data_IF_294192596023
#
_entry.id   IF_294192596023
#
_cell.length_a   1.000
_cell.length_b   1.000
_cell.length_c   1.000
_cell.angle_alpha   90.00
_cell.angle_beta   90.00
_cell.angle_gamma   90.00
#
_symmetry.space_group_name_H-M   'P 1'
#
loop_
_entity.id
_entity.type
_entity.pdbx_description
1 polymer ?
#
# COMPACT_ATOMS: atom_id res chain seq x y z
N UNK A 1 -19.76 -66.75 -57.26
CA UNK A 1 -18.84 -66.78 -55.94
C UNK A 1 -17.80 -65.74 -56.09
N UNK A 2 -17.85 -64.44 -56.12
CA UNK A 2 -16.74 -63.70 -56.95
C UNK A 2 -16.07 -63.17 -55.44
N UNK A 3 -15.01 -63.84 -54.65
CA UNK A 3 -14.34 -63.26 -53.39
C UNK A 3 -13.65 -62.14 -53.45
N UNK A 4 -14.35 -61.14 -53.24
CA UNK A 4 -13.43 -59.89 -52.71
C UNK A 4 -12.97 -60.34 -51.57
N UNK A 5 -11.51 -60.41 -52.25
CA UNK A 5 -9.93 -60.53 -51.40
C UNK A 5 -9.98 -59.02 -50.47
N UNK A 6 -9.81 -58.36 -49.46
CA UNK A 6 -9.13 -57.86 -48.61
C UNK A 6 -7.52 -57.22 -48.87
N UNK A 7 -7.50 -56.67 -49.56
CA UNK A 7 -6.00 -56.49 -49.99
C UNK A 7 -5.84 -56.10 -48.38
N UNK A 8 -5.31 -56.94 -47.32
CA UNK A 8 -4.60 -56.69 -46.74
C UNK A 8 -3.08 -55.67 -46.44
N UNK A 9 -3.24 -53.82 -46.70
CA UNK A 9 -1.88 -53.45 -47.28
C UNK A 9 -0.75 -53.71 -46.58
N UNK A 10 0.14 -54.01 -46.91
CA UNK A 10 1.42 -54.75 -46.37
C UNK A 10 1.92 -53.27 -45.84
N UNK A 11 2.54 -53.21 -44.77
CA UNK A 11 3.03 -52.06 -44.43
C UNK A 11 4.17 -51.83 -44.92
N UNK A 12 4.93 -52.77 -45.25
CA UNK A 12 6.83 -53.01 -46.09
C UNK A 12 6.37 -52.25 -47.28
N UNK A 13 5.24 -52.54 -47.72
CA UNK A 13 5.21 -52.25 -49.55
C UNK A 13 4.65 -50.58 -49.52
N UNK A 14 4.09 -50.13 -48.45
CA UNK A 14 3.63 -48.68 -48.06
C UNK A 14 4.97 -48.27 -48.25
N UNK A 15 6.15 -48.69 -46.91
CA UNK A 15 7.66 -47.93 -46.69
C UNK A 15 8.54 -48.00 -47.49
N UNK A 16 8.81 -49.33 -48.93
CA UNK A 16 9.64 -49.30 -49.54
C UNK A 16 9.93 -47.94 -50.32
N UNK A 17 9.30 -47.33 -51.13
CA UNK A 17 9.06 -46.31 -52.20
C UNK A 17 9.93 -45.13 -50.94
N UNK A 18 9.79 -44.66 -49.67
CA UNK A 18 10.33 -44.05 -48.87
C UNK A 18 11.65 -44.07 -48.52
N UNK A 19 11.87 -45.76 -48.28
CA UNK A 19 13.15 -46.11 -48.13
C UNK A 19 14.00 -46.14 -49.15
N UNK A 20 13.89 -46.31 -50.58
CA UNK A 20 14.66 -45.79 -51.68
C UNK A 20 14.86 -44.99 -51.94
N UNK A 21 14.22 -43.66 -51.02
CA UNK A 21 14.93 -42.33 -51.12
C UNK A 21 15.36 -41.39 -50.08
N UNK A 22 15.53 -42.25 -49.33
CA UNK A 22 16.46 -42.31 -47.79
C UNK A 22 17.34 -41.23 -47.74
N UNK A 23 18.08 -40.55 -49.02
CA UNK A 23 19.06 -39.34 -49.12
C UNK A 23 17.97 -38.30 -49.22
N UNK A 24 17.10 -38.11 -49.40
CA UNK A 24 16.10 -36.96 -49.64
C UNK A 24 15.74 -36.69 -47.86
N UNK A 25 14.95 -37.77 -47.49
CA UNK A 25 15.01 -37.48 -45.70
C UNK A 25 15.83 -37.04 -44.83
N UNK A 26 17.26 -37.52 -45.13
CA UNK A 26 18.38 -37.22 -44.65
C UNK A 26 18.64 -35.39 -44.79
N UNK A 27 18.63 -35.14 -45.83
CA UNK A 27 18.59 -33.91 -46.83
C UNK A 27 17.31 -32.73 -45.74
N UNK A 28 16.78 -33.14 -45.64
CA UNK A 28 15.34 -32.76 -45.08
C UNK A 28 15.55 -32.41 -43.59
N UNK A 29 16.05 -33.65 -43.11
CA UNK A 29 16.28 -33.37 -41.32
C UNK A 29 17.08 -32.21 -40.96
N UNK A 30 18.52 -32.44 -42.38
CA UNK A 30 19.42 -31.52 -41.84
C UNK A 30 18.87 -30.08 -41.92
N UNK A 31 18.00 -29.72 -42.91
CA UNK A 31 17.27 -28.50 -43.70
C UNK A 31 16.64 -28.04 -41.97
N UNK A 32 15.49 -28.73 -41.51
CA UNK A 32 14.80 -28.71 -40.28
C UNK A 32 16.07 -28.42 -39.12
N UNK A 33 16.94 -28.68 -39.19
CA UNK A 33 17.95 -28.83 -38.21
C UNK A 33 18.57 -27.27 -38.30
N UNK A 34 18.96 -26.92 -39.35
CA UNK A 34 19.64 -25.95 -39.67
C UNK A 34 18.55 -24.81 -38.95
N UNK A 35 17.61 -24.85 -39.29
CA UNK A 35 16.42 -23.88 -39.38
C UNK A 35 15.65 -23.93 -38.24
N UNK A 36 15.78 -25.29 -37.33
CA UNK A 36 15.53 -24.97 -35.90
C UNK A 36 16.74 -24.57 -34.87
N UNK A 37 18.12 -25.00 -35.64
CA UNK A 37 19.14 -23.98 -34.92
C UNK A 37 19.13 -22.12 -34.96
N UNK A 38 18.74 -22.04 -36.09
CA UNK A 38 18.59 -20.76 -36.49
C UNK A 38 17.67 -19.70 -35.92
N UNK A 39 15.97 -20.69 -35.62
CA UNK A 39 14.75 -20.06 -34.92
C UNK A 39 15.28 -20.24 -33.33
N UNK A 40 16.07 -20.94 -32.69
CA UNK A 40 16.46 -20.88 -31.03
C UNK A 40 17.50 -19.72 -31.06
N UNK A 41 18.32 -19.77 -32.30
CA UNK A 41 18.92 -18.85 -31.79
C UNK A 41 19.21 -17.24 -32.04
N UNK A 42 17.96 -17.18 -32.65
CA UNK A 42 17.16 -15.78 -33.11
C UNK A 42 16.11 -15.31 -31.89
N UNK A 43 15.84 -16.29 -31.02
CA UNK A 43 14.68 -15.61 -30.30
C UNK A 43 15.36 -15.33 -28.92
N UNK A 44 14.55 -14.12 -28.53
CA UNK A 44 14.68 -13.95 -27.14
C UNK A 44 14.66 -14.32 -26.32
N UNK A 45 15.28 -15.15 -25.22
CA UNK A 45 14.37 -15.82 -24.43
C UNK A 45 13.93 -15.17 -22.96
N UNK A 46 12.73 -15.43 -22.35
CA UNK A 46 11.42 -14.87 -21.61
C UNK A 46 11.62 -15.72 -19.92
N UNK A 47 12.00 -15.02 -19.30
CA UNK A 47 11.99 -15.32 -17.99
C UNK A 47 10.98 -14.90 -17.68
N UNK A 48 10.32 -15.99 -16.68
CA UNK A 48 9.02 -15.92 -15.34
C UNK A 48 9.91 -15.55 -13.90
N UNK A 49 9.67 -14.48 -13.59
CA UNK A 49 9.64 -14.26 -11.95
C UNK A 49 8.26 -14.73 -11.20
N UNK A 50 8.24 -14.84 -9.55
CA UNK A 50 7.32 -14.97 -9.08
C UNK A 50 7.67 -14.87 -7.92
N UNK A 51 7.20 -14.44 -7.13
CA UNK A 51 6.69 -13.81 -5.81
C UNK A 51 5.64 -14.14 -4.73
N UNK A 52 5.59 -14.53 -3.93
CA UNK A 52 4.31 -14.87 -2.79
C UNK A 52 4.49 -14.13 -1.63
N UNK A 53 2.75 -13.45 -1.48
CA UNK A 53 3.01 -12.31 -0.19
C UNK A 53 1.59 -13.03 0.61
N UNK A 54 2.12 -12.56 1.66
CA UNK A 54 0.83 -13.77 2.77
C UNK A 54 0.52 -12.00 3.24
N UNK A 55 -1.04 -12.40 2.91
CA UNK A 55 -1.76 -11.16 3.73
C UNK A 55 -2.45 -11.63 4.79
N UNK A 56 -1.82 -10.92 5.64
CA UNK A 56 -2.27 -11.12 7.47
C UNK A 56 -3.81 -11.15 8.20
N UNK A 57 -4.37 -9.61 7.45
CA UNK A 57 -5.63 -8.96 7.67
C UNK A 57 -6.78 -9.56 7.33
N UNK A 58 -6.66 -10.81 6.16
CA UNK A 58 -7.52 -11.40 5.61
C UNK A 58 -8.68 -12.07 6.36
N UNK A 59 -8.43 -12.62 7.65
CA UNK A 59 -9.44 -13.02 8.59
C UNK A 59 -10.17 -12.31 9.75
N UNK A 60 -10.01 -11.53 10.09
CA UNK A 60 -10.06 -10.04 10.84
C UNK A 60 -11.76 -9.50 10.97
N UNK A 61 -12.10 -9.89 9.63
CA UNK A 61 -13.92 -9.59 9.77
C UNK A 61 -14.90 -10.30 10.89
N UNK A 62 -14.66 -11.58 10.78
CA UNK A 62 -15.43 -12.40 11.56
C UNK A 62 -15.50 -12.47 13.06
N UNK A 63 -14.50 -11.51 13.67
CA UNK A 63 -13.86 -11.40 14.55
C UNK A 63 -14.86 -10.07 15.95
N UNK A 64 -14.63 -9.40 15.15
CA UNK A 64 -15.64 -7.89 15.60
C UNK A 64 -16.86 -7.68 15.62
N UNK A 65 -17.77 -8.88 14.72
CA UNK A 65 -19.18 -9.20 14.43
C UNK A 65 -19.37 -10.09 15.48
N UNK A 66 -19.70 -9.75 17.36
CA UNK A 66 -20.21 -10.82 18.04
C UNK A 66 -21.94 -11.52 16.99
N UNK A 67 -21.82 -12.63 16.87
CA UNK A 67 -23.07 -13.64 16.84
C UNK A 67 -23.05 -13.43 15.21
N UNK A 68 -22.27 -13.93 14.50
CA UNK A 68 -22.04 -13.97 13.19
C UNK A 68 -22.06 -15.52 12.70
N UNK A 69 -21.91 -16.22 13.73
CA UNK A 69 -21.71 -17.65 13.45
C UNK A 69 -23.12 -18.51 13.60
N UNK A 70 -24.32 -18.17 13.89
CA UNK A 70 -25.50 -18.53 13.81
C UNK A 70 -26.17 -18.40 12.70
N UNK A 71 -25.60 -16.95 12.21
CA UNK A 71 -25.99 -16.91 10.58
C UNK A 71 -25.56 -17.82 9.09
N UNK A 72 -24.58 -18.51 9.65
CA UNK A 72 -23.85 -19.40 8.59
C UNK A 72 -24.45 -20.62 8.28
N UNK A 73 -25.37 -21.02 9.10
CA UNK A 73 -26.13 -22.30 9.58
C UNK A 73 -27.05 -22.22 8.62
N UNK A 74 -27.42 -21.20 8.11
CA UNK A 74 -28.44 -20.87 7.31
C UNK A 74 -28.36 -20.36 5.87
N UNK A 75 -28.15 -21.60 4.94
CA UNK A 75 -28.24 -21.55 3.57
C UNK A 75 -27.04 -20.96 2.80
N UNK A 76 -25.92 -20.83 1.91
CA UNK A 76 -25.34 -20.72 1.12
C UNK A 76 -24.43 -19.25 1.32
N UNK A 77 -24.02 -18.57 2.67
CA UNK A 77 -23.61 -17.54 3.00
C UNK A 77 -22.08 -17.15 3.29
N UNK A 78 -21.57 -18.76 2.76
CA UNK A 78 -19.82 -18.86 2.50
C UNK A 78 -18.87 -18.10 1.77
N UNK A 79 -19.56 -17.33 1.17
CA UNK A 79 -18.52 -15.77 0.26
C UNK A 79 -18.49 -14.55 0.54
N UNK A 80 -19.13 -14.19 2.32
CA UNK A 80 -18.35 -13.12 2.53
C UNK A 80 -16.97 -12.71 3.21
N UNK A 81 -16.59 -14.30 3.29
CA UNK A 81 -15.09 -14.05 3.92
C UNK A 81 -13.88 -13.85 2.66
N UNK A 82 -14.24 -14.13 1.56
CA UNK A 82 -13.07 -13.81 0.48
C UNK A 82 -13.18 -12.04 -0.11
N UNK A 83 -13.70 -11.23 0.00
CA UNK A 83 -13.87 -9.88 -0.59
C UNK A 83 -12.66 -9.53 -0.34
N UNK A 84 -11.80 -10.06 1.27
CA UNK A 84 -10.47 -8.91 1.60
C UNK A 84 -9.40 -9.49 0.91
N UNK A 85 -9.48 -10.60 0.38
CA UNK A 85 -8.43 -11.29 -0.81
C UNK A 85 -8.29 -10.73 -1.89
N UNK A 86 -9.79 -10.73 -2.47
CA UNK A 86 -9.91 -10.58 -3.96
C UNK A 86 -9.81 -8.85 -4.02
N UNK A 87 -10.13 -7.92 -2.99
CA UNK A 87 -9.72 -6.95 -2.67
C UNK A 87 -8.07 -6.49 -2.87
N UNK A 88 -7.05 -7.27 -2.26
CA UNK A 88 -5.94 -7.09 -2.06
C UNK A 88 -5.50 -7.81 -3.43
N UNK A 89 -5.80 -8.46 -4.36
CA UNK A 89 -5.72 -8.86 -5.87
C UNK A 89 -5.88 -7.80 -6.34
N UNK A 90 -7.04 -7.23 -6.50
CA UNK A 90 -7.43 -5.34 -6.93
C UNK A 90 -6.08 -4.18 -7.04
N UNK A 91 -6.02 -4.67 -5.59
CA UNK A 91 -4.69 -3.65 -5.17
C UNK A 91 -3.50 -3.74 -5.87
N UNK A 92 -3.12 -5.04 -5.91
CA UNK A 92 -2.05 -5.11 -6.72
C UNK A 92 -2.02 -5.09 -8.34
N UNK A 93 -3.44 -5.14 -9.17
CA UNK A 93 -3.70 -4.87 -10.21
C UNK A 93 -4.16 -3.55 -10.40
N UNK A 94 -3.92 -2.86 -9.34
CA UNK A 94 -4.36 -1.49 -9.44
C UNK A 94 -2.73 -0.55 -10.25
N UNK A 95 -3.37 0.53 -11.19
CA UNK A 95 -2.57 1.14 -12.00
C UNK A 95 -1.93 1.82 -11.36
N UNK A 96 -2.40 2.93 -10.35
CA UNK A 96 -1.37 3.35 -9.30
C UNK A 96 -0.30 2.89 -8.55
N UNK A 97 -0.34 1.55 -7.92
CA UNK A 97 1.05 0.90 -7.57
C UNK A 97 1.98 0.86 -8.95
N UNK A 98 1.42 0.39 -10.26
CA UNK A 98 2.33 -0.15 -10.74
C UNK A 98 3.10 1.00 -11.48
N UNK A 99 2.28 2.36 -11.75
CA UNK A 99 2.91 3.50 -12.17
C UNK A 99 3.94 4.26 -11.20
N UNK A 100 3.94 3.97 -9.70
CA UNK A 100 4.12 4.65 -8.57
C UNK A 100 5.70 3.89 -8.78
N UNK A 101 5.73 2.66 -8.98
CA UNK A 101 7.47 1.52 -9.41
C UNK A 101 7.73 1.85 -10.23
N UNK A 102 6.88 2.54 -11.52
CA UNK A 102 7.23 2.47 -12.78
C UNK A 102 8.12 3.90 -13.02
N UNK A 103 7.60 4.61 -12.41
CA UNK A 103 8.11 5.89 -11.31
C UNK A 103 9.12 6.29 -10.73
N UNK A 104 9.51 5.14 -9.50
CA UNK A 104 10.65 5.15 -9.25
C UNK A 104 11.65 4.41 -9.65
N UNK A 105 11.54 3.61 -10.47
CA UNK A 105 12.97 2.62 -10.71
C UNK A 105 13.05 3.12 -12.94
N UNK A 106 12.49 3.94 -13.17
CA UNK A 106 12.57 4.69 -14.46
C UNK A 106 12.44 3.56 -15.49
N UNK A 107 11.49 3.02 -15.43
CA UNK A 107 11.12 1.58 -16.03
C UNK A 107 10.93 1.88 -18.10
N UNK A 108 10.28 3.07 -17.89
CA UNK A 108 10.27 3.76 -19.33
C UNK A 108 11.02 3.48 -20.37
N UNK A 109 12.32 3.48 -20.10
CA UNK A 109 13.13 3.24 -21.56
C UNK A 109 14.33 2.23 -20.92
N UNK A 110 13.74 0.70 -21.95
CA UNK A 110 14.44 -0.07 -22.29
C UNK A 110 15.45 0.37 -23.18
N UNK A 111 16.87 -0.37 -22.10
CA UNK A 111 17.80 -0.60 -23.38
C UNK A 111 18.18 -1.89 -24.25
N UNK A 112 18.38 -1.59 -25.06
CA UNK A 112 19.28 -2.73 -25.61
C UNK A 112 20.08 -2.77 -26.09
N UNK A 113 20.90 -3.95 -26.21
CA UNK A 113 22.19 -4.17 -27.20
C UNK A 113 21.74 -5.27 -28.39
N UNK A 114 21.92 -4.11 -29.55
CA UNK A 114 21.68 -5.19 -30.49
C UNK A 114 23.35 -6.58 -30.88
N UNK A 115 22.31 -7.81 -31.02
CA UNK A 115 23.31 -8.75 -30.95
C UNK A 115 23.50 -9.41 -33.17
N UNK A 116 24.00 -10.12 -33.36
CA UNK A 116 24.08 -10.64 -34.52
C UNK A 116 23.20 -11.61 -35.02
N UNK A 117 22.08 -12.33 -33.51
CA UNK A 117 20.68 -12.94 -34.06
C UNK A 117 19.87 -12.92 -33.42
N UNK A 118 19.89 -11.91 -32.16
CA UNK A 118 18.79 -11.09 -31.31
C UNK A 118 19.15 -9.55 -30.24
N UNK A 119 18.32 -9.21 -30.06
CA UNK A 119 18.76 -8.32 -29.19
C UNK A 119 18.63 -8.25 -27.57
N UNK A 120 19.60 -8.12 -26.89
CA UNK A 120 19.43 -8.15 -25.20
C UNK A 120 18.88 -7.15 -24.48
N UNK A 121 18.36 -7.09 -23.60
CA UNK A 121 18.08 -6.18 -22.91
C UNK A 121 18.88 -6.37 -21.58
N UNK A 122 19.52 -4.67 -21.65
CA UNK A 122 20.35 -4.17 -20.67
C UNK A 122 19.33 -3.41 -19.17
N UNK A 123 19.88 -4.36 -18.14
CA UNK A 123 18.97 -3.26 -16.92
C UNK A 123 20.16 -3.72 -15.85
N UNK A 124 20.05 -2.98 -15.27
CA UNK A 124 20.88 -2.78 -13.61
C UNK A 124 22.53 -2.91 -14.14
N UNK A 125 23.00 -3.95 -13.47
CA UNK A 125 24.24 -3.80 -13.77
C UNK A 125 24.84 -3.97 -14.92
N UNK A 126 24.19 -4.32 -15.99
CA UNK A 126 24.62 -5.12 -17.24
C UNK A 126 24.18 -3.57 -18.29
N UNK A 127 23.37 -2.24 -17.54
CA UNK A 127 23.25 -0.98 -18.66
C UNK A 127 25.04 -0.14 -18.39
N UNK A 128 25.13 0.35 -19.22
CA UNK A 128 26.50 1.57 -18.84
C UNK A 128 25.72 2.77 -18.75
N UNK A 129 24.27 3.31 -18.93
CA UNK A 129 23.61 4.40 -18.69
C UNK A 129 22.50 4.35 -18.03
N UNK A 130 21.83 4.85 -17.57
CA UNK A 130 20.67 5.03 -17.33
C UNK A 130 20.01 6.30 -17.62
N UNK A 131 18.57 6.45 -18.29
CA UNK A 131 17.80 7.39 -18.90
C UNK A 131 16.87 7.62 -17.50
N UNK A 132 17.17 8.61 -17.71
CA UNK A 132 15.42 9.67 -16.85
C UNK A 132 14.83 10.74 -17.60
N UNK A 133 13.45 9.82 -17.69
CA UNK A 133 12.66 11.08 -18.71
C UNK A 133 11.92 12.28 -17.32
N UNK A 134 12.46 13.34 -17.76
CA UNK A 134 12.36 14.32 -16.95
C UNK A 134 10.56 15.08 -17.61
N UNK A 135 9.96 15.01 -18.77
CA UNK A 135 9.17 15.71 -18.92
C UNK A 135 9.12 15.01 -20.20
N UNK A 136 7.43 14.84 -20.51
CA UNK A 136 6.86 14.04 -21.87
C UNK A 136 6.31 15.43 -22.09
N UNK A 137 6.36 15.51 -23.77
CA UNK A 137 5.54 16.18 -24.63
C UNK A 137 4.31 16.12 -25.28
N UNK A 138 3.22 16.40 -24.26
CA UNK A 138 2.05 15.43 -24.58
C UNK A 138 1.57 15.57 -26.36
N UNK A 139 2.22 16.35 -26.68
CA UNK A 139 1.73 16.56 -28.67
C UNK A 139 2.37 16.13 -29.58
N UNK A 140 3.74 15.95 -28.81
CA UNK A 140 4.24 14.97 -30.11
C UNK A 140 4.41 13.17 -30.54
N UNK A 141 4.50 13.06 -31.45
CA UNK A 141 4.27 11.97 -32.07
C UNK A 141 5.53 10.86 -31.78
N UNK A 142 5.61 9.91 -31.31
CA UNK A 142 5.89 8.83 -30.37
C UNK A 142 6.96 7.94 -31.37
N UNK A 143 8.19 7.85 -31.23
CA UNK A 143 9.22 6.85 -32.16
C UNK A 143 8.27 6.03 -31.86
N UNK A 144 8.45 5.49 -33.60
CA UNK A 144 7.80 4.16 -33.97
C UNK A 144 9.04 3.08 -33.89
N UNK A 145 10.64 3.74 -34.12
CA UNK A 145 11.61 3.05 -34.43
C UNK A 145 12.78 3.47 -33.17
N UNK A 146 13.75 2.09 -33.18
CA UNK A 146 14.48 2.46 -32.23
C UNK A 146 15.53 3.73 -32.20
N UNK A 147 15.94 4.23 -30.85
CA UNK A 147 16.74 5.44 -31.26
C UNK A 147 18.14 4.50 -30.58
N UNK A 148 19.44 4.69 -31.47
CA UNK A 148 20.39 4.27 -31.52
C UNK A 148 21.93 5.31 -30.30
N UNK A 149 22.43 4.93 -29.89
CA UNK A 149 22.96 5.81 -28.72
C UNK A 149 24.80 5.24 -29.16
N UNK A 150 25.44 6.06 -29.50
CA UNK A 150 26.99 5.90 -29.89
C UNK A 150 27.46 6.79 -28.40
N UNK A 151 28.61 6.23 -27.61
CA UNK A 151 29.64 6.36 -26.70
C UNK A 151 30.50 6.51 -27.01
N UNK A 152 31.25 7.75 -26.89
CA UNK A 152 32.50 8.27 -27.21
C UNK A 152 32.65 9.05 -25.94
N UNK A 153 33.67 8.39 -25.14
CA UNK A 153 33.82 8.65 -23.98
C UNK A 153 32.95 9.90 -22.66
N UNK A 154 33.12 10.72 -22.81
CA UNK A 154 31.59 11.65 -22.06
C UNK A 154 30.54 11.95 -23.57
N UNK A 155 30.67 11.87 -24.55
CA UNK A 155 29.86 12.86 -25.24
C UNK A 155 29.28 11.35 -26.00
N UNK A 156 27.28 11.65 -25.81
CA UNK A 156 26.68 10.60 -26.23
C UNK A 156 25.96 11.08 -28.04
N UNK A 157 25.91 10.34 -28.68
CA UNK A 157 25.80 10.62 -30.22
C UNK A 157 24.58 9.75 -30.39
N UNK A 158 22.97 10.30 -30.54
CA UNK A 158 21.23 9.97 -30.20
C UNK A 158 21.33 9.89 -32.02
N UNK A 159 20.91 8.55 -32.61
CA UNK A 159 20.32 8.86 -33.97
C UNK A 159 19.19 7.41 -34.11
N UNK A 160 18.32 8.04 -34.66
CA UNK A 160 16.75 7.46 -34.89
C UNK A 160 17.00 7.37 -36.77
N UNK A 161 16.53 6.62 -37.33
CA UNK A 161 16.25 6.72 -39.05
C UNK A 161 14.93 7.44 -39.30
N UNK A 162 14.30 7.64 -38.35
CA UNK A 162 13.07 8.99 -38.23
C UNK A 162 13.64 10.58 -38.07
N UNK A 163 15.04 10.39 -37.70
CA UNK A 163 15.51 12.28 -37.58
C UNK A 163 16.37 12.54 -38.97
N UNK A 164 16.42 13.76 -39.41
CA UNK A 164 17.43 14.17 -40.56
C UNK A 164 18.42 14.22 -39.76
N UNK A 165 18.73 14.76 -38.59
CA UNK A 165 20.22 14.85 -37.79
C UNK A 165 20.61 14.04 -36.56
N UNK A 166 21.25 13.60 -36.30
CA UNK A 166 22.02 13.30 -34.74
C UNK A 166 21.59 14.44 -34.17
N UNK A 167 21.21 14.05 -32.88
CA UNK A 167 21.26 14.35 -31.46
C UNK A 167 22.65 14.47 -30.74
N UNK A 168 23.87 15.71 -30.20
CA UNK A 168 24.68 15.16 -29.63
C UNK A 168 24.37 15.72 -27.96
N UNK A 169 24.52 14.57 -26.89
CA UNK A 169 24.60 15.19 -25.94
C UNK A 169 25.79 15.04 -24.86
N UNK A 170 25.75 14.98 -23.59
CA UNK A 170 26.52 14.25 -22.65
C UNK A 170 25.91 14.23 -21.55
N UNK A 171 26.77 12.92 -20.62
CA UNK A 171 26.27 12.56 -19.50
C UNK A 171 26.03 14.05 -18.71
N UNK A 172 24.47 13.91 -17.86
CA UNK A 172 24.32 14.80 -16.87
C UNK A 172 23.63 16.12 -17.09
N UNK A 173 23.36 15.89 -18.32
CA UNK A 173 22.65 17.30 -19.53
C UNK A 173 21.49 16.67 -19.55
N UNK A 174 20.07 17.27 -19.59
CA UNK A 174 19.32 17.45 -20.26
C UNK A 174 19.47 17.70 -21.77
N UNK A 175 18.64 16.98 -22.38
CA UNK A 175 18.52 16.78 -24.22
C UNK A 175 16.53 16.87 -24.14
N UNK A 176 16.78 17.88 -25.30
CA UNK A 176 14.77 18.20 -25.84
C UNK A 176 14.97 16.71 -27.07
N UNK A 177 14.74 15.65 -26.77
CA UNK A 177 13.79 15.15 -27.87
C UNK A 177 12.50 15.38 -28.43
N UNK A 178 12.56 15.37 -29.47
CA UNK A 178 11.15 15.87 -30.09
C UNK A 178 10.01 15.39 -29.37
N UNK A 179 9.83 14.15 -28.44
CA UNK A 179 9.11 13.13 -27.27
C UNK A 179 9.28 13.83 -26.52
N UNK A 180 10.24 13.88 -25.64
CA UNK A 180 10.76 14.11 -24.36
C UNK A 180 12.20 14.90 -23.90
N UNK A 181 12.24 15.78 -22.59
CA UNK A 181 13.20 15.87 -22.21
C UNK A 181 13.77 14.87 -21.38
N UNK A 182 15.05 14.53 -21.97
CA UNK A 182 15.25 13.10 -21.66
C UNK A 182 17.10 13.75 -20.69
N UNK A 183 17.54 12.99 -19.39
CA UNK A 183 18.58 13.19 -18.97
C UNK A 183 19.58 11.94 -18.95
N UNK A 184 20.56 11.69 -19.53
CA UNK A 184 21.36 10.81 -19.42
C UNK A 184 22.60 10.66 -18.06
N UNK A 185 22.25 9.62 -17.16
CA UNK A 185 23.58 9.66 -16.34
C UNK A 185 24.26 8.28 -16.19
N UNK A 186 25.45 8.38 -16.23
CA UNK A 186 26.47 7.53 -16.47
C UNK A 186 26.32 6.20 -14.65
N UNK A 187 25.91 4.92 -15.43
CA UNK A 187 25.72 3.82 -13.88
C UNK A 187 26.91 3.50 -13.11
N UNK A 188 26.79 3.91 -12.34
CA UNK A 188 28.37 3.85 -11.04
C UNK A 188 28.31 2.18 -11.22
N UNK A 189 27.27 1.56 -11.19
CA UNK A 189 26.90 -0.27 -10.80
C UNK A 189 27.40 -0.73 -11.85
N UNK A 190 28.01 -0.32 -13.18
CA UNK A 190 27.99 -1.08 -14.50
C UNK A 190 28.93 -2.00 -14.41
N UNK A 191 28.71 -3.29 -14.70
CA UNK A 191 30.04 -4.51 -15.05
C UNK A 191 29.57 -4.58 -16.58
N UNK A 192 30.88 -5.03 -17.31
CA UNK A 192 30.98 -5.16 -18.87
C UNK A 192 30.47 -6.48 -18.81
N UNK A 193 29.09 -6.81 -19.08
CA UNK A 193 29.14 -8.16 -19.90
C UNK A 193 30.32 -9.24 -20.60
N UNK A 194 30.34 -9.97 -20.14
CA UNK A 194 31.65 -10.70 -20.80
C UNK A 194 31.54 -11.11 -22.23
N UNK A 195 30.11 -11.64 -22.88
CA UNK A 195 29.45 -11.78 -24.08
C UNK A 195 28.38 -11.10 -24.66
N UNK A 196 28.38 -9.90 -24.27
CA UNK A 196 27.63 -9.07 -25.36
C UNK A 196 28.58 -8.28 -25.87
N UNK A 197 28.27 -7.74 -27.03
CA UNK A 197 28.36 -7.09 -28.09
C UNK A 197 28.05 -5.56 -27.98
N UNK A 198 28.84 -4.39 -26.97
CA UNK A 198 28.16 -3.31 -26.84
C UNK A 198 28.40 -2.00 -27.68
N UNK A 199 28.83 -2.30 -29.16
CA UNK A 199 28.53 -1.45 -30.15
C UNK A 199 27.37 -1.10 -30.54
N UNK A 200 26.38 -1.48 -30.32
CA UNK A 200 25.17 -1.18 -30.84
C UNK A 200 24.43 -1.24 -30.21
N UNK A 201 24.53 -0.05 -29.24
CA UNK A 201 23.32 0.41 -28.06
C UNK A 201 21.82 0.70 -28.57
N UNK A 202 20.87 0.54 -28.30
CA UNK A 202 19.97 1.27 -28.52
C UNK A 202 18.85 1.30 -27.39
N UNK A 203 18.04 2.32 -27.36
CA UNK A 203 16.71 2.33 -26.39
C UNK A 203 14.93 2.25 -27.43
N UNK A 204 14.41 1.96 -26.85
CA UNK A 204 12.70 2.30 -27.11
C UNK A 204 12.09 3.02 -26.53
N UNK A 205 11.30 3.97 -27.07
CA UNK A 205 10.41 4.78 -25.94
C UNK A 205 8.74 4.63 -26.56
N UNK A 206 8.27 4.38 -25.26
CA UNK A 206 6.71 4.32 -25.47
C UNK A 206 6.28 5.71 -24.26
N UNK A 207 5.41 6.44 -24.38
CA UNK A 207 5.01 7.25 -23.65
C UNK A 207 4.80 6.37 -22.04
N UNK A 208 4.58 7.06 -20.98
CA UNK A 208 4.76 6.45 -19.75
C UNK A 208 3.03 6.32 -19.25
N UNK A 209 2.21 6.68 -19.81
CA UNK A 209 0.87 5.60 -19.79
C UNK A 209 0.65 4.37 -20.39
N UNK A 210 1.53 3.89 -21.51
CA UNK A 210 1.10 3.20 -22.14
C UNK A 210 2.20 2.52 -21.73
N UNK A 211 3.68 2.69 -21.02
CA UNK A 211 4.23 1.41 -20.34
C UNK A 211 3.69 1.12 -19.30
N UNK A 212 2.92 1.83 -18.50
CA UNK A 212 2.00 1.42 -17.12
C UNK A 212 1.31 0.43 -17.38
N UNK A 213 0.18 0.62 -18.37
CA UNK A 213 -0.54 -0.55 -18.95
C UNK A 213 -0.31 -1.35 -19.46
N UNK A 214 1.06 -1.18 -20.09
CA UNK A 214 2.12 -2.71 -20.47
C UNK A 214 2.70 -3.59 -19.22
N UNK A 215 2.66 -3.50 -18.49
CA UNK A 215 3.38 -3.48 -17.11
C UNK A 215 2.09 -3.94 -16.58
N UNK A 216 0.91 -3.30 -16.45
CA UNK A 216 -0.02 -3.67 -15.78
C UNK A 216 -0.91 -5.29 -16.57
N UNK A 217 -1.04 -5.22 -17.76
CA UNK A 217 -1.43 -6.36 -17.95
C UNK A 217 -0.50 -7.61 -18.46
N UNK A 218 0.82 -7.55 -18.53
CA UNK A 218 1.93 -8.42 -18.12
C UNK A 218 1.96 -8.65 -16.35
N UNK A 219 1.55 -8.37 -15.54
CA UNK A 219 1.66 -8.74 -14.29
C UNK A 219 0.32 -9.75 -13.85
N UNK A 220 0.63 -11.17 -13.56
CA UNK A 220 0.04 -12.16 -13.16
C UNK A 220 -0.57 -12.28 -11.60
N UNK A 221 -1.48 -11.75 -11.62
CA UNK A 221 -1.76 -12.12 -9.96
C UNK A 221 -2.99 -12.84 -9.19
N UNK A 222 -2.35 -14.04 -9.03
CA UNK A 222 -3.46 -15.13 -8.49
C UNK A 222 -3.07 -15.75 -7.46
N UNK A 223 -4.38 -16.24 -6.68
CA UNK A 223 -4.33 -16.99 -5.77
C UNK A 223 -3.79 -18.34 -5.37
N UNK A 224 -2.58 -18.79 -4.51
CA UNK A 224 -1.79 -20.14 -3.99
C UNK A 224 -3.11 -20.85 -4.04
N UNK A 225 -4.03 -20.91 -3.62
CA UNK A 225 -5.28 -21.16 -3.40
C UNK A 225 -6.58 -20.93 -2.87
N UNK A 226 -7.86 -21.14 -3.60
CA UNK A 226 -9.17 -20.71 -3.43
C UNK A 226 -9.55 -19.80 -2.05
N UNK A 227 -9.33 -20.94 -1.31
CA UNK A 227 -9.41 -20.43 0.35
C UNK A 227 -7.92 -20.20 0.82
N UNK A 228 -7.26 -19.63 -0.05
CA UNK A 228 -5.40 -18.89 0.33
C UNK A 228 -5.58 -18.01 0.86
N UNK A 229 -4.98 -17.44 1.50
CA UNK A 229 -4.41 -15.75 2.18
C UNK A 229 -3.32 -15.45 1.29
N UNK A 230 -2.49 -16.40 0.66
CA UNK A 230 -1.28 -16.15 0.06
C UNK A 230 -1.75 -15.77 -1.68
N UNK A 231 -1.28 -14.89 -2.21
CA UNK A 231 -1.40 -14.24 -3.33
C UNK A 231 0.04 -14.70 -3.86
N UNK A 232 0.33 -14.88 -4.95
CA UNK A 232 1.06 -15.35 -5.79
C UNK A 232 1.20 -14.03 -6.99
N UNK A 233 2.25 -13.34 -7.53
CA UNK A 233 2.86 -12.27 -8.29
C UNK A 233 3.67 -12.69 -9.27
N UNK A 234 3.39 -12.52 -11.03
CA UNK A 234 4.33 -13.14 -11.34
C UNK A 234 4.39 -12.59 -12.91
N UNK A 235 5.50 -12.23 -13.50
CA UNK A 235 5.79 -11.64 -14.76
C UNK A 235 6.94 -12.19 -15.76
N UNK A 236 6.57 -11.59 -17.06
CA UNK A 236 7.24 -12.81 -17.83
C UNK A 236 8.00 -11.17 -18.95
N UNK A 237 9.40 -11.43 -18.57
CA UNK A 237 10.31 -10.65 -19.02
C UNK A 237 11.75 -10.93 -19.67
N UNK A 238 12.23 -9.94 -20.26
CA UNK A 238 13.53 -10.58 -21.28
C UNK A 238 14.66 -10.50 -19.95
N UNK A 239 14.73 -9.85 -19.13
CA UNK A 239 15.89 -9.94 -18.13
C UNK A 239 15.06 -10.40 -17.13
N UNK A 240 16.40 -11.20 -16.62
CA UNK A 240 15.83 -11.85 -14.80
C UNK A 240 16.01 -10.76 -14.22
N UNK A 241 16.90 -9.83 -13.87
CA UNK A 241 17.32 -8.88 -12.85
C UNK A 241 15.75 -7.97 -12.83
N UNK A 242 15.43 -7.61 -14.05
CA UNK A 242 14.40 -6.27 -14.01
C UNK A 242 13.36 -6.99 -13.40
N UNK A 243 13.00 -8.15 -13.78
CA UNK A 243 11.73 -8.97 -13.39
C UNK A 243 11.83 -8.95 -12.09
N UNK A 244 12.72 -9.53 -11.38
CA UNK A 244 13.25 -9.57 -9.99
C UNK A 244 12.88 -7.75 -9.22
N UNK A 245 13.80 -7.61 -9.90
CA UNK A 245 13.38 -6.02 -9.31
C UNK A 245 12.01 -5.64 -9.16
N UNK A 246 11.17 -5.44 -10.47
CA UNK A 246 10.45 -5.41 -10.07
C UNK A 246 9.28 -5.56 -9.19
N UNK A 247 8.77 -6.93 -9.11
CA UNK A 247 8.30 -8.01 -8.48
C UNK A 247 8.62 -7.38 -6.86
N UNK A 248 9.92 -6.96 -6.57
CA UNK A 248 10.31 -6.92 -5.40
C UNK A 248 9.52 -5.39 -4.68
N UNK A 249 9.97 -4.43 -5.63
CA UNK A 249 9.72 -3.19 -5.84
C UNK A 249 8.29 -3.05 -5.92
N UNK A 250 7.31 -3.78 -6.39
CA UNK A 250 5.82 -3.95 -6.05
C UNK A 250 5.36 -4.33 -4.78
N UNK A 251 6.26 -5.23 -4.68
CA UNK A 251 5.34 -5.67 -2.53
C UNK A 251 6.03 -4.63 -2.05
N UNK A 252 7.05 -3.95 -2.32
CA UNK A 252 7.91 -2.62 -1.25
C UNK A 252 6.46 -1.75 -1.42
N UNK A 253 6.00 -1.52 -2.52
CA UNK A 253 5.57 -0.12 -2.92
C UNK A 253 3.35 -0.03 -2.19
N UNK A 254 3.51 -1.82 -2.30
CA UNK A 254 2.09 -2.14 -1.71
C UNK A 254 2.15 -2.47 0.03
N UNK A 255 3.74 -2.39 0.24
CA UNK A 255 3.63 -2.34 1.86
C UNK A 255 3.49 -1.00 2.24
N UNK A 256 3.85 -0.28 1.91
CA UNK A 256 3.75 1.33 2.07
C UNK A 256 2.55 1.87 1.77
N UNK A 257 1.92 1.56 0.61
CA UNK A 257 0.64 1.57 0.36
C UNK A 257 0.01 1.39 1.73
N UNK A 258 -0.09 -0.06 2.28
CA UNK A 258 -0.50 -0.92 3.43
C UNK A 258 -0.71 0.23 4.45
N UNK A 259 0.62 0.40 4.94
CA UNK A 259 1.29 1.08 6.09
C UNK A 259 0.13 2.39 6.60
N UNK A 260 0.41 3.12 4.56
CA UNK A 260 -0.38 4.25 4.98
C UNK A 260 -1.90 4.51 5.07
N UNK A 261 -2.59 3.63 4.03
CA UNK A 261 -3.96 3.48 4.70
C UNK A 261 -4.37 3.10 6.05
N UNK A 262 -3.47 2.28 6.50
CA UNK A 262 -3.49 2.17 8.34
C UNK A 262 -3.63 3.09 8.93
N UNK A 263 -2.45 4.29 8.78
CA UNK A 263 -2.38 5.23 9.09
C UNK A 263 -3.69 6.38 9.62
N UNK A 264 -3.89 6.40 7.66
CA UNK A 264 -5.35 6.80 7.39
C UNK A 264 -6.55 6.52 8.28
N UNK A 265 -6.45 4.86 8.26
CA UNK A 265 -7.85 4.66 9.37
C UNK A 265 -7.66 5.25 10.44
N UNK A 266 -6.35 4.73 11.15
CA UNK A 266 -6.27 4.85 12.68
C UNK A 266 -6.00 6.70 12.78
N UNK A 267 -5.94 7.36 11.96
CA UNK A 267 -6.37 9.08 12.34
C UNK A 267 -7.64 9.44 12.24
N UNK A 268 -8.31 8.94 11.49
CA UNK A 268 -9.64 9.23 11.60
C UNK A 268 -10.59 8.59 12.60
N UNK A 269 -10.16 7.15 12.95
CA UNK A 269 -10.41 6.96 14.54
C UNK A 269 -10.47 7.68 15.70
N UNK A 270 -8.75 7.84 15.62
CA UNK A 270 -8.50 8.85 16.67
C UNK A 270 -9.48 10.49 16.24
N UNK A 271 -9.57 11.45 15.60
CA UNK A 271 -10.31 12.33 14.78
C UNK A 271 -11.67 12.04 15.50
N UNK A 272 -12.39 10.82 15.33
CA UNK A 272 -13.46 10.66 15.69
C UNK A 272 -13.62 10.41 17.37
N UNK A 273 -12.98 10.10 18.01
CA UNK A 273 -13.09 10.39 19.76
C UNK A 273 -12.67 11.66 20.07
N UNK A 274 -11.83 11.86 19.72
CA UNK A 274 -11.48 13.71 19.83
C UNK A 274 -12.09 14.42 19.90
N UNK A 275 -13.21 14.04 18.84
CA UNK A 275 -14.63 14.89 18.49
C UNK A 275 -15.38 14.57 19.70
N UNK A 276 -15.60 13.37 19.99
CA UNK A 276 -16.27 12.91 20.83
C UNK A 276 -16.39 12.90 22.42
N UNK A 277 -15.23 12.89 23.19
CA UNK A 277 -14.81 13.85 23.89
C UNK A 277 -15.13 15.32 24.18
N UNK A 278 -14.79 16.22 23.27
CA UNK A 278 -15.03 17.34 23.37
C UNK A 278 -16.50 17.48 23.53
N UNK A 279 -17.41 16.92 22.38
CA UNK A 279 -18.80 17.09 23.00
C UNK A 279 -19.27 16.23 24.05
N UNK A 280 -19.07 15.55 24.67
CA UNK A 280 -19.20 14.78 26.20
C UNK A 280 -18.90 15.95 27.17
N UNK A 281 -17.87 16.68 26.86
CA UNK A 281 -17.32 16.96 28.19
C UNK A 281 -18.24 18.23 27.73
N UNK A 282 -18.67 18.94 27.04
CA UNK A 282 -19.91 20.06 26.50
C UNK A 282 -21.28 19.94 27.25
N UNK A 283 -21.62 18.46 26.81
CA UNK A 283 -22.60 18.37 27.39
C UNK A 283 -22.62 18.25 29.08
N UNK A 284 -21.39 17.87 29.22
CA UNK A 284 -21.35 17.60 30.83
C UNK A 284 -21.32 18.97 31.70
N UNK A 285 -20.90 19.73 31.06
CA UNK A 285 -20.32 21.59 31.29
C UNK A 285 -21.74 21.71 31.44
N UNK A 286 -22.71 21.77 30.57
CA UNK A 286 -23.79 22.46 30.22
C UNK A 286 -25.11 21.71 31.44
N UNK A 287 -25.25 20.53 31.54
CA UNK A 287 -25.56 19.78 32.39
C UNK A 287 -25.40 19.86 34.06
N UNK A 288 -23.87 20.39 34.41
CA UNK A 288 -23.66 21.03 35.70
C UNK A 288 -24.05 22.35 35.91
N UNK A 289 -23.81 23.12 34.44
CA UNK A 289 -24.70 24.39 35.11
C UNK A 289 -25.86 24.71 34.88
N UNK A 290 -26.62 23.83 34.00
CA UNK A 290 -28.42 23.68 34.44
C UNK A 290 -28.40 23.07 36.14
N UNK A 291 -27.90 22.28 36.59
CA UNK A 291 -27.89 21.56 37.69
C UNK A 291 -27.54 22.47 39.13
N UNK A 292 -26.58 23.73 38.58
CA UNK A 292 -26.12 24.96 39.56
C UNK A 292 -26.90 25.99 39.24
N UNK A 293 -28.20 26.04 38.49
CA UNK A 293 -28.93 26.91 37.90
C UNK A 293 -30.30 27.15 38.74
N UNK A 294 -30.30 25.39 38.44
CA UNK A 294 -31.76 24.49 39.13
C UNK A 294 -31.76 24.53 40.66
N UNK A 295 -30.50 24.32 41.45
CA UNK A 295 -30.49 24.43 42.92
C UNK A 295 -30.13 25.84 42.86
N UNK A 296 -29.47 27.24 42.60
CA UNK A 296 -29.39 28.51 42.64
C UNK A 296 -31.07 29.15 42.68
N UNK A 297 -31.85 28.91 41.74
CA UNK A 297 -32.91 29.53 41.00
C UNK A 297 -34.44 28.71 42.47
N UNK A 298 -33.91 27.29 42.65
CA UNK A 298 -34.86 26.94 43.86
C UNK A 298 -34.84 27.11 44.80
N UNK A 299 -33.24 27.98 45.63
CA UNK A 299 -32.62 27.69 46.83
C UNK A 299 -32.77 26.91 47.43
N UNK A 300 -32.38 25.93 46.48
CA UNK A 300 -32.11 24.36 46.95
C UNK A 300 -30.50 23.96 47.51
N UNK A 301 -30.07 25.38 48.67
CA UNK A 301 -29.04 24.51 49.37
C UNK A 301 -28.50 23.03 50.11
N UNK A 302 -27.24 22.93 50.36
CA UNK A 302 -27.45 21.65 50.83
C UNK A 302 -28.30 21.53 52.07
N UNK A 303 -29.45 20.79 52.26
CA UNK A 303 -30.23 20.69 53.50
C UNK A 303 -29.56 20.08 54.77
N UNK A 304 -28.31 19.43 54.43
CA UNK A 304 -27.45 18.58 55.23
C UNK A 304 -26.62 19.82 56.00
N UNK A 305 -26.23 20.07 55.28
CA UNK A 305 -25.12 21.61 55.78
C UNK A 305 -26.25 22.61 56.60
N UNK A 306 -27.21 23.09 56.14
CA UNK A 306 -28.05 23.94 56.28
C UNK A 306 -28.70 23.33 58.02
N UNK A 307 -29.05 22.17 57.88
CA UNK A 307 -29.00 21.34 59.24
C UNK A 307 -28.73 21.82 60.21
N UNK A 308 -27.33 21.05 59.98
CA UNK A 308 -25.78 21.27 60.59
C UNK A 308 -25.20 22.65 61.49
N UNK A 309 -25.71 23.84 60.51
CA UNK A 309 -25.20 24.94 60.80
C UNK A 309 -26.66 25.34 61.91
N UNK A 310 -27.64 25.24 61.82
CA UNK A 310 -29.13 25.70 62.34
C UNK A 310 -28.49 24.59 63.83
N UNK A 311 -28.26 23.24 63.77
CA UNK A 311 -27.92 22.57 65.11
C UNK A 311 -27.45 23.12 66.19
N UNK A 312 -26.05 23.86 65.42
CA UNK A 312 -25.26 24.41 66.08
C UNK A 312 -25.58 25.69 66.62
N UNK A 313 -26.06 26.44 65.85
CA UNK A 313 -26.62 27.67 66.20
C UNK A 313 -27.82 27.74 67.40
N UNK A 314 -28.54 26.39 67.30
CA UNK A 314 -29.52 26.15 68.39
C UNK A 314 -28.65 26.11 69.76
N UNK A 315 -27.63 25.11 69.47
CA UNK A 315 -26.87 24.49 70.76
C UNK A 315 -26.10 25.37 71.26
N UNK A 316 -25.04 26.36 70.31
CA UNK A 316 -24.74 27.50 71.07
C UNK A 316 -25.97 28.86 71.73
N UNK A 317 -26.64 28.87 71.09
CA UNK A 317 -28.07 29.89 71.87
C UNK A 317 -28.43 29.11 73.18
N UNK A 318 -28.36 28.04 73.28
CA UNK A 318 -29.23 27.75 74.44
C UNK A 318 -27.46 27.54 75.40
N UNK A 319 -26.94 27.13 74.81
CA UNK A 319 -25.43 27.53 76.35
C UNK A 319 -25.34 28.94 76.50
N UNK A 320 -25.39 30.08 76.04
CA UNK A 320 -25.83 31.23 75.98
C UNK A 320 -26.64 31.69 76.79
N UNK A 321 -28.17 31.08 76.83
CA UNK A 321 -29.44 31.19 77.52
C UNK A 321 -28.93 30.58 79.13
N UNK A 322 -28.15 29.44 79.02
CA UNK A 322 -28.09 28.94 80.62
C UNK A 322 -27.24 29.99 81.03
N UNK A 323 -25.95 30.14 80.33
CA UNK A 323 -25.04 31.42 81.02
C UNK A 323 -25.78 32.35 81.29
N UNK A 324 -26.79 32.94 80.92
CA UNK A 324 -27.73 34.08 81.29
C UNK A 324 -28.26 34.13 82.63
N UNK A 325 -28.72 33.15 82.14
CA UNK A 325 -29.66 32.23 83.58
C UNK A 325 -28.78 31.89 84.70
N UNK A 326 -27.97 31.77 84.56
CA UNK A 326 -26.87 31.55 85.72
C UNK A 326 -26.50 32.83 86.16
N UNK A 327 -25.86 33.68 84.97
CA UNK A 327 -25.61 35.11 85.57
C UNK A 327 -26.88 35.77 86.76
N UNK A 328 -27.90 35.80 85.69
CA UNK A 328 -29.24 36.37 86.77
C UNK A 328 -29.54 35.50 88.29
N UNK A 329 -29.33 34.39 88.53
CA UNK A 329 -29.50 33.79 89.15
C UNK A 329 -28.08 33.90 90.62
N UNK A 330 -27.31 34.05 89.95
CA UNK A 330 -26.13 34.94 90.77
C UNK A 330 -26.58 36.43 91.51
N UNK A 331 -27.02 36.96 90.57
CA UNK A 331 -27.82 38.45 90.64
C UNK A 331 -28.93 38.67 91.27
N UNK A 332 -29.45 37.28 91.77
CA UNK A 332 -31.13 37.35 92.30
C UNK A 332 -29.89 36.97 93.87
N UNK A 333 -29.38 35.37 94.03
CA UNK A 333 -28.59 35.30 95.22
C UNK A 333 -28.05 36.89 95.73
N UNK A 334 -27.27 37.44 95.05
CA UNK A 334 -27.02 38.92 95.79
C UNK A 334 -27.77 39.35 96.50
N UNK A 335 -28.90 39.99 95.12
CA UNK A 335 -29.98 40.73 96.13
C UNK A 335 -30.43 39.91 97.59
N UNK A 336 -30.93 39.06 97.63
CA UNK A 336 -31.22 38.19 98.96
C UNK A 336 -30.46 38.46 99.79
N UNK A 337 -29.39 38.16 99.66
CA UNK A 337 -28.38 38.26 100.36
C UNK A 337 -28.25 39.53 100.96
N UNK A 338 -28.20 40.70 100.57
CA UNK A 338 -28.27 41.72 100.54
C UNK A 338 -29.90 42.36 101.64
N UNK A 339 -30.93 41.89 100.53
CA UNK A 339 -31.97 41.72 101.57
C UNK A 339 -31.85 41.23 103.11
N UNK A 340 -30.88 40.22 103.15
CA UNK A 340 -31.10 39.46 104.05
C UNK A 340 -29.88 40.06 105.24
N UNK A 341 -29.33 40.90 105.10
CA UNK A 341 -28.41 41.72 105.61
C UNK A 341 -29.06 42.81 106.21
N UNK A 342 -29.99 43.77 105.40
CA UNK A 342 -30.74 44.42 106.29
C UNK A 342 -31.61 44.30 106.86
N UNK A 343 -31.97 43.05 106.88
CA UNK A 343 -32.86 42.15 108.53
C UNK A 343 -32.08 41.91 109.15
N UNK A 344 -30.49 41.38 109.30
CA UNK A 344 -30.13 41.11 110.39
C UNK A 344 -28.98 42.75 111.72
N UNK A 345 -29.31 43.58 110.73
CA UNK A 345 -28.95 44.92 111.11
C UNK A 345 -30.34 45.81 111.99
N UNK A 346 -31.20 45.41 112.01
CA UNK A 346 -32.48 45.30 112.79
C UNK A 346 -32.74 44.54 114.29
N UNK A 347 -32.02 43.41 114.37
CA UNK A 347 -32.77 42.93 115.64
C UNK A 347 -30.68 42.63 116.79
N UNK A 348 -29.84 44.22 116.53
CA UNK A 348 -29.01 43.90 117.17
C UNK A 348 -29.39 45.33 118.12
#
# INVERSE_FOLDING_TARGET
>A
MDNKKNKEISLKELMSPYLNKWKYFVVMIFVMTLLGIYYIKSSSPIYKAQTSVLIKDAKKMSAAAGDVNVLQNFGNFSGMGTNSIENEIGVFKSKTIVEDVLKQHNFQTPVYAKQTFNSIELYGTTSPFIINVIQEKNDAELPKKPIFVKINGDKITLSSEEWDKDIETHYKKTTSLPFAIVLFVKNPAYKAPPKINLDNIYFTYKDFAGTVNQYQESLLVDLLDKEGTIINLSVDFENKEKAKSFLNNLVKQYNEYAINDKNIESKRTKDFIDKRIILISKELGDVETQKEGFKSGNNIVDLQTEAGINLQLKEQTKNQILELGTQLEIHKMLKNSLAQKELQMYCL
#
